data_IF_119292927286
#
_entry.id   IF_119292927286
#
_cell.length_a   1.000
_cell.length_b   1.000
_cell.length_c   1.000
_cell.angle_alpha   90.00
_cell.angle_beta   90.00
_cell.angle_gamma   90.00
#
_symmetry.space_group_name_H-M   'P 1'
#
loop_
_entity.id
_entity.type
_entity.pdbx_description
1 polymer ?
#
# COMPACT_ATOMS: atom_id res chain seq x y z
N UNK A 1 -36.48 39.78 40.06
CA UNK A 1 -35.45 38.84 40.51
C UNK A 1 -35.43 37.90 39.11
N UNK A 2 -36.58 37.53 38.74
CA UNK A 2 -36.28 36.11 37.38
C UNK A 2 -35.59 36.96 35.87
N UNK A 3 -35.92 38.21 35.69
CA UNK A 3 -35.69 39.03 34.80
C UNK A 3 -33.81 39.19 34.75
N UNK A 4 -33.17 38.92 35.75
CA UNK A 4 -32.09 39.76 35.35
C UNK A 4 -30.86 38.00 35.63
N UNK A 5 -31.94 37.11 36.13
CA UNK A 5 -31.22 35.82 35.99
C UNK A 5 -31.59 35.29 34.46
N UNK A 6 -32.14 35.50 33.41
CA UNK A 6 -32.21 35.02 32.24
C UNK A 6 -31.14 35.76 31.18
N UNK A 7 -31.43 37.02 31.62
CA UNK A 7 -30.51 37.84 30.72
C UNK A 7 -28.84 37.10 31.09
N UNK A 8 -28.50 37.24 32.71
CA UNK A 8 -26.79 36.33 32.82
C UNK A 8 -26.91 34.98 32.38
N UNK A 9 -27.97 34.38 32.37
CA UNK A 9 -27.67 32.97 31.60
C UNK A 9 -27.82 33.24 29.56
N UNK A 10 -28.20 34.01 28.89
CA UNK A 10 -28.16 34.18 28.07
C UNK A 10 -26.79 34.88 27.35
N UNK A 11 -25.98 35.48 28.46
CA UNK A 11 -24.72 36.08 28.13
C UNK A 11 -23.77 34.55 28.41
N UNK A 12 -23.78 33.95 29.54
CA UNK A 12 -22.88 32.95 29.92
C UNK A 12 -23.25 31.88 28.78
N UNK A 13 -24.35 31.69 28.11
CA UNK A 13 -24.78 30.43 26.59
C UNK A 13 -23.58 31.39 25.65
N UNK A 14 -23.77 32.71 25.81
CA UNK A 14 -23.19 33.38 23.90
C UNK A 14 -21.76 33.25 24.20
N UNK A 15 -21.36 33.76 25.40
CA UNK A 15 -19.82 33.18 25.58
C UNK A 15 -18.91 31.65 25.88
N UNK A 16 -19.81 30.62 26.31
CA UNK A 16 -19.68 29.23 26.13
C UNK A 16 -19.84 28.99 24.43
N UNK A 17 -20.60 29.22 23.61
CA UNK A 17 -20.90 29.24 22.09
C UNK A 17 -19.78 29.89 21.40
N UNK A 18 -19.51 31.23 22.01
CA UNK A 18 -18.46 31.97 21.12
C UNK A 18 -17.09 30.92 21.65
N UNK A 19 -16.60 30.27 23.04
CA UNK A 19 -15.39 29.51 22.93
C UNK A 19 -15.79 28.08 22.53
N UNK A 20 -16.59 27.50 22.64
CA UNK A 20 -16.93 26.35 21.60
C UNK A 20 -16.54 26.82 20.29
N UNK A 21 -17.00 27.76 19.85
CA UNK A 21 -16.42 27.66 18.40
C UNK A 21 -14.89 28.35 17.81
N UNK A 22 -14.69 29.10 18.78
CA UNK A 22 -13.12 28.76 18.70
C UNK A 22 -12.28 27.91 19.09
N UNK A 23 -12.61 27.09 19.92
CA UNK A 23 -11.75 25.40 20.19
C UNK A 23 -12.03 24.61 18.85
N UNK A 24 -13.21 24.58 18.58
CA UNK A 24 -13.50 24.01 17.15
C UNK A 24 -12.87 24.25 16.21
N UNK A 25 -12.89 25.88 16.03
CA UNK A 25 -11.61 26.02 15.01
C UNK A 25 -10.61 26.07 14.58
N UNK A 26 -9.51 26.09 16.17
CA UNK A 26 -8.15 25.87 16.69
C UNK A 26 -8.21 24.16 16.58
N UNK A 27 -9.32 23.16 17.11
CA UNK A 27 -9.28 22.11 16.91
C UNK A 27 -9.33 22.03 15.27
N UNK A 28 -9.81 22.31 14.24
CA UNK A 28 -9.47 22.08 12.76
C UNK A 28 -8.94 22.80 12.08
N UNK A 29 -8.18 23.95 12.51
CA UNK A 29 -6.97 24.46 12.16
C UNK A 29 -5.31 23.33 12.59
N UNK A 30 -5.34 22.60 14.17
CA UNK A 30 -4.83 21.85 14.86
C UNK A 30 -4.83 20.43 14.14
N UNK A 31 -5.87 19.81 13.54
CA UNK A 31 -6.54 18.94 12.75
C UNK A 31 -5.79 19.09 11.05
N UNK A 32 -6.37 19.56 10.65
CA UNK A 32 -5.63 20.30 9.11
C UNK A 32 -4.18 19.87 9.13
N UNK A 33 -3.31 20.84 10.41
CA UNK A 33 -1.92 21.45 10.43
C UNK A 33 -1.30 19.85 10.60
N UNK A 34 -1.71 18.97 11.77
CA UNK A 34 -1.47 17.54 12.05
C UNK A 34 -1.35 16.25 11.26
N UNK A 35 -2.49 16.92 10.18
CA UNK A 35 -2.85 15.63 8.98
C UNK A 35 -2.09 15.77 7.80
N UNK A 36 -1.52 17.14 7.75
CA UNK A 36 -0.47 17.40 6.64
C UNK A 36 0.87 17.47 6.69
N UNK A 37 1.02 17.37 8.55
CA UNK A 37 2.13 17.44 8.85
C UNK A 37 3.31 16.31 9.42
N UNK A 38 2.43 15.01 9.48
CA UNK A 38 3.31 13.44 9.51
C UNK A 38 3.95 13.02 8.43
N UNK A 39 4.55 14.21 7.73
CA UNK A 39 5.55 13.85 6.51
C UNK A 39 6.56 14.52 6.39
N UNK A 40 6.94 15.60 7.07
CA UNK A 40 7.93 16.44 7.02
C UNK A 40 8.41 16.47 8.13
N UNK A 41 9.94 15.82 7.73
CA UNK A 41 11.05 15.51 9.37
C UNK A 41 11.29 17.14 10.35
N UNK A 42 11.22 16.81 11.31
CA UNK A 42 11.28 17.29 12.78
C UNK A 42 11.27 18.68 12.58
N UNK A 43 11.59 19.49 12.11
CA UNK A 43 10.72 20.88 12.23
C UNK A 43 9.65 21.17 11.99
N UNK A 44 9.05 21.52 13.18
CA UNK A 44 7.80 22.67 13.07
C UNK A 44 7.27 23.35 12.34
N UNK A 45 7.09 23.63 11.18
CA UNK A 45 6.81 24.70 9.97
C UNK A 45 6.21 26.00 11.20
N UNK A 46 5.57 25.74 12.31
CA UNK A 46 5.10 27.00 12.94
C UNK A 46 5.98 27.85 13.47
N UNK A 47 7.18 27.37 14.09
CA UNK A 47 8.07 28.43 14.18
C UNK A 47 8.64 29.30 13.20
N UNK A 48 8.51 29.22 12.18
CA UNK A 48 8.74 30.47 11.16
C UNK A 48 7.88 30.80 9.96
N UNK A 49 6.67 30.62 10.42
CA UNK A 49 6.00 30.49 9.45
C UNK A 49 5.13 31.75 9.67
N UNK A 50 5.14 32.93 8.55
CA UNK A 50 4.80 34.00 8.33
C UNK A 50 3.25 34.19 7.98
N UNK A 51 2.61 35.64 8.12
CA UNK A 51 1.58 35.50 7.57
C UNK A 51 1.43 36.76 6.99
N UNK A 52 0.82 36.66 5.54
CA UNK A 52 0.40 37.46 4.60
C UNK A 52 -1.12 37.87 4.64
N UNK A 53 -1.55 38.94 5.41
CA UNK A 53 -3.21 39.69 5.50
C UNK A 53 -3.61 40.77 4.44
N UNK A 54 -4.37 40.18 3.68
CA UNK A 54 -5.01 41.27 2.37
C UNK A 54 -6.45 41.72 2.68
N UNK A 55 -7.23 42.26 2.11
CA UNK A 55 -8.68 42.90 3.43
C UNK A 55 -9.92 41.27 2.74
N UNK A 56 -9.16 40.62 2.24
CA UNK A 56 -9.68 39.48 1.78
C UNK A 56 -9.10 38.24 1.76
N UNK A 57 -8.06 38.06 2.16
CA UNK A 57 -7.24 36.81 2.00
C UNK A 57 -6.30 36.62 3.18
N UNK A 58 -5.93 35.74 3.51
CA UNK A 58 -5.15 35.11 4.85
C UNK A 58 -4.05 34.07 4.38
N UNK A 59 -2.79 34.46 3.83
CA UNK A 59 -1.85 33.58 3.30
C UNK A 59 -0.23 33.09 4.94
N UNK A 60 -0.71 32.25 4.95
CA UNK A 60 0.51 31.36 5.37
C UNK A 60 1.61 31.23 4.62
N UNK A 61 2.70 31.79 4.58
CA UNK A 61 4.45 31.45 4.04
C UNK A 61 5.51 31.34 5.03
N UNK A 62 6.19 30.65 4.54
CA UNK A 62 7.81 29.69 4.95
C UNK A 62 8.94 31.65 4.88
N UNK A 63 9.45 31.78 5.91
CA UNK A 63 10.24 33.13 6.30
C UNK A 63 10.87 33.01 5.39
N UNK A 64 11.01 33.67 4.26
CA UNK A 64 11.77 34.46 3.32
C UNK A 64 10.60 35.30 2.42
N UNK A 65 11.81 36.29 1.62
CA UNK A 65 11.50 37.42 1.08
C UNK A 65 10.50 36.57 -0.73
N UNK A 66 11.33 35.50 -1.12
CA UNK A 66 10.10 34.99 -1.91
C UNK A 66 9.16 34.49 -2.08
N UNK A 67 8.83 33.92 -0.42
CA UNK A 67 7.88 33.43 0.19
C UNK A 67 6.62 34.48 -0.04
N UNK A 68 6.95 35.60 0.93
CA UNK A 68 6.35 36.73 1.35
C UNK A 68 5.52 37.44 -0.74
N UNK A 69 6.62 37.45 -1.23
CA UNK A 69 6.11 37.40 -2.73
C UNK A 69 5.07 36.74 -3.49
N UNK A 70 5.14 35.01 -2.96
CA UNK A 70 4.57 34.50 -3.61
C UNK A 70 3.10 34.18 -2.76
N UNK A 71 2.64 34.79 -1.58
CA UNK A 71 1.85 35.04 -0.85
C UNK A 71 0.93 36.09 -0.69
N UNK A 72 2.20 37.03 -1.15
CA UNK A 72 0.74 38.76 -1.69
C UNK A 72 0.44 38.17 -3.67
N UNK A 73 1.33 37.69 -4.49
CA UNK A 73 0.66 37.57 -5.45
C UNK A 73 -0.68 36.52 -5.91
N UNK A 74 -0.79 35.43 -4.65
CA UNK A 74 -2.06 34.45 -4.31
C UNK A 74 -2.67 35.30 -4.43
N UNK A 75 -2.99 35.83 -2.37
CA UNK A 75 -3.90 37.19 -2.18
C UNK A 75 -4.40 37.72 -3.46
N UNK A 76 -3.23 38.34 -4.38
CA UNK A 76 -4.18 39.71 -5.58
C UNK A 76 -4.72 38.69 -6.28
N UNK A 77 -3.86 37.74 -6.34
CA UNK A 77 -5.12 36.74 -7.77
C UNK A 77 -6.42 36.11 -7.13
N UNK A 78 -6.19 35.86 -5.87
CA UNK A 78 -7.53 35.49 -5.08
C UNK A 78 -8.68 36.20 -5.17
N UNK A 79 -8.16 37.77 -4.98
CA UNK A 79 -8.71 38.78 -5.02
C UNK A 79 -10.07 39.32 -6.37
N UNK A 80 -9.06 38.19 -7.64
CA UNK A 80 -10.13 38.42 -8.71
C UNK A 80 -10.66 37.61 -8.73
N UNK A 81 -10.49 35.97 -8.06
CA UNK A 81 -11.47 34.63 -8.82
C UNK A 81 -12.11 34.43 -6.96
N UNK A 82 -12.68 35.50 -6.01
CA UNK A 82 -13.65 34.95 -4.81
C UNK A 82 -13.38 34.11 -3.73
N UNK A 83 -12.02 33.51 -3.76
CA UNK A 83 -11.04 32.76 -3.35
C UNK A 83 -10.57 33.51 -1.86
N UNK A 84 -10.66 33.31 -0.57
CA UNK A 84 -10.36 34.44 0.24
C UNK A 84 -9.03 34.05 1.14
N UNK A 85 -9.22 32.41 1.47
CA UNK A 85 -8.16 31.79 2.50
C UNK A 85 -7.04 30.31 1.91
N UNK A 86 -5.55 30.41 1.71
CA UNK A 86 -5.18 29.67 1.29
C UNK A 86 -3.73 29.43 2.61
N UNK A 87 -3.51 28.05 2.27
CA UNK A 87 -1.67 27.69 3.10
C UNK A 87 -0.96 27.14 1.68
N UNK A 88 0.35 27.98 2.17
CA UNK A 88 1.40 27.81 1.23
C UNK A 88 2.67 27.05 2.11
N UNK A 89 2.76 25.84 1.68
CA UNK A 89 3.53 24.66 2.11
C UNK A 89 4.32 24.13 1.33
N UNK A 90 5.60 24.37 2.00
CA UNK A 90 6.85 24.05 1.36
C UNK A 90 6.88 22.19 1.02
N UNK A 91 6.71 22.40 -0.01
CA UNK A 91 7.30 20.78 -0.58
C UNK A 91 8.39 20.49 -1.63
N UNK A 92 9.53 20.12 -1.03
CA UNK A 92 10.82 19.72 -1.79
C UNK A 92 11.18 21.28 -2.34
N UNK A 93 11.23 21.44 -3.69
CA UNK A 93 11.82 22.09 -4.58
C UNK A 93 9.93 23.35 -5.04
N UNK A 94 9.07 22.75 -4.22
CA UNK A 94 7.72 23.15 -4.95
C UNK A 94 7.09 23.83 -3.98
N UNK A 95 6.26 24.57 -3.51
CA UNK A 95 5.28 25.09 -2.55
C UNK A 95 3.38 24.35 -3.18
N UNK A 96 3.36 23.59 -1.99
CA UNK A 96 1.79 23.12 -1.98
C UNK A 96 0.83 24.52 -1.71
N UNK A 97 -0.23 24.96 -2.78
CA UNK A 97 -1.19 26.11 -2.41
C UNK A 97 -2.24 25.30 -2.58
N UNK A 98 -2.90 25.15 -0.85
CA UNK A 98 -4.50 24.91 -0.97
C UNK A 98 -5.34 25.85 -0.12
N UNK A 99 -6.32 25.74 -1.49
CA UNK A 99 -7.35 26.99 -1.05
C UNK A 99 -8.44 26.17 -0.15
N UNK A 100 -9.46 27.07 -0.05
CA UNK A 100 -10.45 27.00 1.43
C UNK A 100 -11.37 26.02 0.46
N UNK A 101 -11.85 25.82 -0.47
CA UNK A 101 -12.80 24.87 -1.18
C UNK A 101 -11.99 24.26 -1.60
N UNK A 102 -10.92 23.57 -1.36
CA UNK A 102 -10.11 22.29 -1.27
C UNK A 102 -10.02 22.30 -2.57
N UNK A 103 -9.22 23.07 -3.23
CA UNK A 103 -8.08 22.65 -4.43
C UNK A 103 -7.12 23.31 -3.92
N UNK A 104 -6.29 22.34 -4.87
CA UNK A 104 -4.85 22.30 -3.99
C UNK A 104 -3.91 22.13 -5.18
N UNK A 105 -2.58 22.75 -5.48
CA UNK A 105 -1.81 22.58 -6.42
C UNK A 105 -0.56 23.02 -6.57
N UNK A 106 0.30 22.64 -7.28
CA UNK A 106 2.02 22.77 -6.75
C UNK A 106 2.78 23.84 -7.72
N UNK A 107 3.17 24.76 -6.96
CA UNK A 107 4.12 25.81 -7.60
C UNK A 107 5.33 25.86 -7.69
N UNK A 108 6.11 26.24 -8.23
CA UNK A 108 7.75 26.09 -8.11
C UNK A 108 8.35 27.58 -7.23
N UNK A 109 9.19 27.63 -7.23
CA UNK A 109 9.81 28.83 -6.56
C UNK A 109 9.86 30.37 -7.24
N UNK A 110 9.51 29.99 -8.73
CA UNK A 110 8.62 31.37 -9.59
C UNK A 110 7.24 31.71 -9.56
N UNK A 111 6.59 30.54 -8.65
CA UNK A 111 5.02 30.72 -9.36
C UNK A 111 4.58 30.12 -9.96
N UNK A 112 5.01 29.17 -10.57
CA UNK A 112 4.67 28.56 -11.81
C UNK A 112 4.02 27.04 -11.92
N UNK A 113 2.72 26.78 -12.23
CA UNK A 113 2.20 25.53 -12.01
C UNK A 113 3.21 24.13 -12.25
N UNK A 114 3.28 23.45 -11.34
CA UNK A 114 4.22 22.12 -11.45
C UNK A 114 3.44 21.65 -12.87
N UNK A 115 4.27 21.29 -14.13
CA UNK A 115 3.76 20.69 -15.10
C UNK A 115 4.73 19.33 -14.93
N UNK A 116 4.23 17.96 -15.27
CA UNK A 116 4.88 16.90 -15.20
C UNK A 116 5.10 16.66 -17.35
N UNK A 117 6.12 16.66 -17.67
CA UNK A 117 7.09 16.44 -18.51
C UNK A 117 8.01 15.15 -18.51
N UNK A 118 8.30 14.68 -19.22
CA UNK A 118 9.55 13.62 -19.29
C UNK A 118 9.42 12.44 -17.51
N UNK A 119 7.86 11.47 -18.38
CA UNK A 119 7.73 10.07 -17.37
C UNK A 119 8.93 9.27 -17.79
N UNK A 120 9.67 8.96 -16.91
CA UNK A 120 10.84 7.72 -17.49
C UNK A 120 9.83 6.37 -17.39
N UNK A 121 10.42 4.98 -17.63
CA UNK A 121 10.04 3.54 -17.59
C UNK A 121 9.54 3.74 -16.13
N UNK A 122 10.05 3.49 -15.02
CA UNK A 122 9.28 3.61 -13.85
C UNK A 122 8.27 4.50 -13.83
N UNK A 123 7.63 5.56 -14.04
CA UNK A 123 6.79 6.18 -13.67
C UNK A 123 5.80 5.55 -14.79
N UNK A 124 6.13 5.47 -16.24
CA UNK A 124 5.15 4.91 -16.81
C UNK A 124 4.48 3.49 -16.49
N UNK A 125 5.73 1.99 -15.86
CA UNK A 125 5.02 1.41 -15.58
C UNK A 125 4.05 1.32 -14.02
N UNK A 126 4.41 2.77 -13.35
CA UNK A 126 3.36 3.28 -11.96
C UNK A 126 1.67 3.41 -12.54
N UNK A 127 2.23 3.95 -13.17
CA UNK A 127 0.63 4.74 -14.50
C UNK A 127 0.30 3.32 -14.67
N UNK A 128 0.84 2.56 -15.68
CA UNK A 128 0.02 1.66 -16.21
C UNK A 128 -0.45 0.62 -15.36
N UNK A 129 -0.19 0.16 -13.99
CA UNK A 129 -0.29 -0.11 -12.78
C UNK A 129 -1.74 0.17 -12.44
N UNK A 130 -1.76 1.54 -12.19
CA UNK A 130 -2.86 2.04 -11.72
C UNK A 130 -4.23 2.00 -13.09
N UNK A 131 -4.09 2.48 -14.02
CA UNK A 131 -4.69 2.30 -14.97
C UNK A 131 -5.41 0.73 -15.32
N UNK A 132 -4.38 -0.36 -14.76
CA UNK A 132 -5.01 -1.38 -15.17
C UNK A 132 -5.77 -1.64 -13.76
N UNK A 133 -5.71 -1.31 -12.75
CA UNK A 133 -6.55 -0.99 -11.26
C UNK A 133 -7.79 -0.31 -11.68
N UNK A 134 -8.09 0.74 -12.63
CA UNK A 134 -8.95 1.44 -12.99
C UNK A 134 -10.22 0.55 -13.54
N UNK A 135 -9.12 0.28 -14.91
CA UNK A 135 -9.83 -0.17 -16.10
C UNK A 135 -10.81 -1.70 -15.53
N UNK A 136 -10.36 -2.36 -14.57
CA UNK A 136 -10.82 -3.72 -13.68
C UNK A 136 -11.59 -2.80 -12.36
N UNK A 137 -11.42 -1.87 -11.98
CA UNK A 137 -12.73 -1.04 -11.84
C UNK A 137 -13.80 -0.80 -11.98
N UNK A 138 -13.92 -0.71 -12.92
CA UNK A 138 -14.80 0.16 -13.71
C UNK A 138 -15.54 -1.16 -14.84
N UNK A 139 -14.92 -1.94 -15.13
CA UNK A 139 -15.54 -3.32 -15.67
C UNK A 139 -15.95 -4.56 -14.80
N UNK A 140 -17.26 -4.41 -14.51
CA UNK A 140 -17.39 -4.95 -12.77
C UNK A 140 -18.26 -6.37 -13.76
N UNK A 141 -17.98 -6.40 -15.05
CA UNK A 141 -17.98 -8.49 -15.43
C UNK A 141 -16.69 -8.45 -16.00
N UNK A 142 -15.58 -7.62 -16.27
CA UNK A 142 -14.19 -8.29 -16.20
C UNK A 142 -14.08 -9.60 -16.47
N UNK A 143 -14.23 -9.91 -17.89
CA UNK A 143 -13.76 -11.57 -18.29
C UNK A 143 -12.32 -11.30 -18.68
N UNK A 144 -11.37 -11.53 -17.72
CA UNK A 144 -9.95 -11.39 -17.68
C UNK A 144 -9.40 -11.12 -19.21
N UNK A 145 -9.45 -10.53 -20.33
CA UNK A 145 -9.05 -9.92 -21.52
C UNK A 145 -7.49 -10.47 -21.01
N UNK A 146 -6.48 -11.56 -21.52
CA UNK A 146 -5.08 -11.47 -21.31
C UNK A 146 -4.20 -10.93 -21.94
N UNK A 147 -4.99 -9.37 -22.69
CA UNK A 147 -4.29 -8.69 -22.83
C UNK A 147 -3.56 -7.27 -21.95
N UNK A 148 -4.94 -7.62 -20.87
CA UNK A 148 -4.28 -6.50 -19.75
C UNK A 148 -3.49 -7.27 -18.65
N UNK A 149 -3.07 -8.42 -18.70
CA UNK A 149 -2.46 -9.35 -17.67
C UNK A 149 -0.91 -9.47 -18.30
N UNK A 150 -0.68 -9.55 -19.62
CA UNK A 150 0.61 -9.14 -20.25
C UNK A 150 1.35 -8.59 -19.88
N UNK A 151 2.96 -8.61 -20.32
CA UNK A 151 3.99 -7.73 -20.04
C UNK A 151 4.05 -6.85 -21.38
N UNK A 152 3.08 -7.12 -22.24
CA UNK A 152 3.08 -6.49 -23.35
C UNK A 152 2.74 -5.10 -23.01
N UNK A 153 1.20 -5.06 -22.18
CA UNK A 153 0.50 -4.02 -21.61
C UNK A 153 1.85 -3.23 -21.58
N UNK A 154 2.21 -3.34 -20.42
CA UNK A 154 3.57 -2.01 -20.22
C UNK A 154 4.15 -2.01 -21.14
N UNK A 155 4.54 -2.66 -21.69
CA UNK A 155 6.02 -2.25 -23.02
C UNK A 155 5.01 -1.35 -24.34
N UNK A 156 3.57 -1.57 -24.37
CA UNK A 156 2.69 -1.02 -25.59
C UNK A 156 2.00 0.09 -25.36
N UNK A 157 2.04 0.46 -23.86
CA UNK A 157 1.37 1.57 -23.40
C UNK A 157 2.16 2.87 -23.82
N UNK A 158 1.16 3.42 -24.75
CA UNK A 158 1.49 4.66 -25.08
C UNK A 158 1.00 6.34 -24.65
N UNK A 159 1.84 6.57 -24.16
CA UNK A 159 1.56 7.70 -22.82
C UNK A 159 0.91 9.44 -24.00
N UNK A 160 1.62 9.04 -25.24
CA UNK A 160 1.72 10.05 -26.48
C UNK A 160 0.53 11.17 -26.04
N UNK A 161 -0.40 10.74 -25.88
CA UNK A 161 -1.95 11.19 -26.31
C UNK A 161 -2.66 11.59 -24.92
N UNK A 162 -1.63 10.75 -23.69
CA UNK A 162 -2.19 11.02 -22.13
C UNK A 162 -1.81 12.68 -21.88
N UNK A 163 -2.90 12.87 -21.28
CA UNK A 163 -2.91 14.34 -20.69
C UNK A 163 -2.75 14.54 -19.28
N UNK A 164 -1.70 15.00 -18.77
CA UNK A 164 -1.42 15.20 -17.20
C UNK A 164 -2.16 16.37 -16.72
N UNK A 165 -2.38 16.29 -15.22
CA UNK A 165 -2.73 17.11 -14.43
C UNK A 165 -2.53 17.00 -13.01
N UNK A 166 -1.56 17.78 -12.50
CA UNK A 166 -1.21 17.86 -11.09
C UNK A 166 -2.66 18.34 -9.83
N UNK A 167 -3.16 17.51 -9.63
CA UNK A 167 -4.63 17.62 -8.78
C UNK A 167 -4.24 17.30 -6.75
N UNK A 168 -3.85 18.29 -6.41
CA UNK A 168 -3.76 18.05 -5.06
C UNK A 168 -2.44 17.11 -5.02
N UNK A 169 -2.63 16.42 -3.85
CA UNK A 169 -1.60 14.92 -4.00
C UNK A 169 -1.02 13.90 -4.97
N UNK A 170 -1.87 13.85 -6.02
CA UNK A 170 -1.93 13.22 -7.05
C UNK A 170 -1.51 13.68 -8.38
N UNK A 171 -0.86 12.54 -9.32
CA UNK A 171 -1.00 13.16 -10.80
C UNK A 171 -2.59 12.39 -11.41
N UNK A 172 -3.13 13.66 -11.75
CA UNK A 172 -4.16 12.60 -12.47
C UNK A 172 -3.76 12.65 -14.45
N UNK A 173 -4.10 11.59 -14.86
CA UNK A 173 -3.76 10.93 -16.12
C UNK A 173 -4.87 10.76 -16.40
N UNK A 174 -5.89 11.55 -17.76
CA UNK A 174 -6.91 10.99 -18.46
C UNK A 174 -6.04 10.51 -20.14
N UNK A 175 -7.01 9.21 -19.81
CA UNK A 175 -6.20 8.42 -21.11
C UNK A 175 -7.63 8.26 -22.22
N UNK A 176 -7.52 8.85 -23.17
CA UNK A 176 -8.63 9.20 -24.09
C UNK A 176 -8.94 7.69 -24.83
N UNK A 177 -8.26 6.69 -25.18
CA UNK A 177 -7.62 5.19 -25.86
C UNK A 177 -8.94 4.41 -25.22
N UNK A 178 -8.92 4.56 -23.64
CA UNK A 178 -9.65 3.81 -22.82
C UNK A 178 -10.71 4.71 -22.22
N UNK A 179 -10.66 5.79 -22.62
CA UNK A 179 -12.05 6.66 -22.15
C UNK A 179 -11.69 6.33 -20.57
N UNK A 180 -10.69 6.85 -19.95
CA UNK A 180 -10.32 6.40 -18.71
C UNK A 180 -9.52 7.53 -17.94
N UNK A 181 -10.11 7.88 -16.59
CA UNK A 181 -9.25 9.19 -15.99
C UNK A 181 -8.63 8.00 -14.53
N UNK A 182 -7.08 8.46 -14.44
CA UNK A 182 -6.71 7.79 -13.18
C UNK A 182 -6.04 8.45 -12.30
N UNK A 183 -5.89 8.62 -10.78
CA UNK A 183 -5.19 8.90 -9.59
C UNK A 183 -3.99 8.50 -9.49
N UNK A 184 -2.80 9.29 -9.84
CA UNK A 184 -1.67 8.27 -9.19
C UNK A 184 -0.85 9.20 -8.11
N UNK A 185 -0.72 8.37 -6.66
CA UNK A 185 -0.16 9.29 -6.12
C UNK A 185 1.28 10.06 -5.79
N UNK A 186 1.36 11.37 -6.27
CA UNK A 186 2.74 12.07 -6.79
C UNK A 186 4.08 11.23 -5.47
N UNK A 187 3.44 11.01 -4.68
CA UNK A 187 4.93 10.68 -3.42
C UNK A 187 5.13 9.21 -4.58
N UNK A 188 4.70 8.82 -5.39
CA UNK A 188 5.09 7.37 -5.83
C UNK A 188 5.90 7.73 -7.42
N UNK A 189 5.45 8.88 -8.02
CA UNK A 189 6.38 9.43 -9.32
C UNK A 189 7.42 10.23 -8.93
N UNK A 190 8.03 10.51 -7.48
CA UNK A 190 9.27 11.03 -6.69
C UNK A 190 10.44 9.95 -7.73
N UNK A 191 11.21 10.74 -8.61
CA UNK A 191 12.12 10.35 -9.35
C UNK A 191 11.60 9.33 -10.77
N UNK A 192 10.52 9.16 -10.81
CA UNK A 192 9.83 8.99 -12.19
C UNK A 192 9.55 9.88 -12.85
N UNK A 193 9.66 10.70 -12.58
CA UNK A 193 9.51 12.28 -13.55
C UNK A 193 10.27 13.41 -12.63
N UNK A 194 10.89 14.45 -13.16
CA UNK A 194 11.66 15.54 -12.98
C UNK A 194 11.07 16.27 -11.95
N UNK A 195 10.65 15.53 -10.80
CA UNK A 195 9.72 16.34 -9.85
C UNK A 195 10.90 15.75 -8.17
N UNK A 196 10.78 16.79 -7.53
CA UNK A 196 11.32 16.61 -6.37
C UNK A 196 10.58 17.37 -5.04
N UNK A 197 9.12 16.91 -4.48
CA UNK A 197 8.42 17.14 -3.90
C UNK A 197 8.78 16.96 -2.07
N UNK A 198 9.96 16.58 -1.86
CA UNK A 198 10.50 16.47 -1.07
C UNK A 198 9.78 14.80 -0.18
N UNK A 199 9.16 14.43 -0.48
CA UNK A 199 8.83 13.03 -0.24
C UNK A 199 9.97 12.44 0.55
N UNK A 200 10.10 11.70 1.72
CA UNK A 200 10.66 10.16 2.02
C UNK A 200 10.43 9.51 1.00
N UNK A 201 11.82 8.94 0.35
CA UNK A 201 11.38 6.92 -0.48
C UNK A 201 10.11 6.15 0.35
N UNK A 202 9.15 6.36 -0.05
CA UNK A 202 7.91 5.33 0.26
C UNK A 202 7.80 4.34 -0.42
N UNK A 203 7.90 2.95 -0.15
CA UNK A 203 7.84 2.12 -0.74
C UNK A 203 6.26 2.23 -1.70
N UNK A 204 6.71 1.57 -3.26
CA UNK A 204 5.62 1.76 -4.13
C UNK A 204 4.78 0.35 -3.45
N UNK A 205 3.67 0.49 -3.74
CA UNK A 205 3.15 -0.54 -3.80
C UNK A 205 2.09 -0.75 -5.37
N UNK A 206 2.13 -1.79 -5.82
CA UNK A 206 1.38 -1.96 -6.81
C UNK A 206 -0.23 -1.83 -6.76
N UNK A 207 -1.38 -1.26 -6.54
CA UNK A 207 -2.35 -1.43 -6.57
C UNK A 207 -3.22 -2.39 -6.91
N UNK A 208 -3.77 -3.36 -6.31
CA UNK A 208 -4.86 -4.55 -6.58
C UNK A 208 -5.91 -4.67 -6.10
N UNK A 209 -6.55 -4.91 -7.65
CA UNK A 209 -8.44 -4.48 -7.73
C UNK A 209 -9.12 -5.63 -6.93
N UNK A 210 -9.65 -5.67 -6.37
CA UNK A 210 -10.40 -6.78 -5.91
C UNK A 210 -11.88 -6.98 -5.93
N UNK A 211 -12.32 -7.81 -6.88
CA UNK A 211 -14.44 -7.70 -6.55
C UNK A 211 -14.75 -8.32 -5.97
N UNK A 212 -15.88 -8.16 -4.88
CA UNK A 212 -16.69 -8.71 -3.95
C UNK A 212 -17.16 -9.76 -4.65
N UNK A 213 -17.49 -9.68 -6.21
CA UNK A 213 -18.60 -10.39 -6.40
C UNK A 213 -18.06 -11.78 -7.27
N UNK A 214 -16.71 -11.73 -7.16
CA UNK A 214 -15.73 -13.08 -7.76
C UNK A 214 -15.46 -13.82 -6.64
N UNK A 215 -15.21 -15.48 -6.94
CA UNK A 215 -14.45 -16.28 -6.19
C UNK A 215 -13.35 -15.76 -5.58
N UNK A 216 -12.65 -15.67 -4.40
CA UNK A 216 -11.02 -15.85 -4.25
C UNK A 216 -10.47 -17.33 -3.62
N UNK A 217 -9.18 -17.06 -4.17
CA UNK A 217 -8.22 -18.64 -3.51
C UNK A 217 -7.18 -17.56 -2.94
N UNK A 218 -6.61 -18.60 -1.89
CA UNK A 218 -5.41 -17.28 -1.06
C UNK A 218 -4.04 -18.52 -1.70
N UNK A 219 -3.19 -18.14 -2.48
CA UNK A 219 -1.88 -19.16 -2.62
C UNK A 219 -0.91 -18.40 -1.05
N UNK A 220 -0.05 -19.92 -0.42
CA UNK A 220 0.71 -19.00 0.49
C UNK A 220 2.07 -20.28 0.41
N UNK A 221 3.53 -19.59 0.51
CA UNK A 221 4.26 -19.91 0.15
C UNK A 221 5.32 -20.12 1.60
N UNK A 222 5.72 -21.31 2.21
CA UNK A 222 6.50 -21.26 3.42
C UNK A 222 7.99 -21.20 3.13
N UNK A 223 8.93 -21.49 3.77
CA UNK A 223 10.20 -21.52 3.79
C UNK A 223 11.24 -21.07 2.69
N UNK A 224 10.57 -19.52 2.42
CA UNK A 224 11.62 -18.93 1.08
C UNK A 224 12.23 -17.80 2.12
N UNK A 225 12.91 -16.94 0.95
CA UNK A 225 12.83 -16.81 0.04
C UNK A 225 13.67 -18.37 -0.49
N UNK A 226 14.04 -18.93 -1.85
CA UNK A 226 14.70 -19.75 -2.09
C UNK A 226 16.21 -18.95 -2.18
N UNK A 227 17.43 -19.63 -1.64
CA UNK A 227 18.37 -18.84 -1.67
C UNK A 227 19.16 -17.97 -2.91
N UNK A 228 18.77 -18.84 -4.27
CA UNK A 228 19.33 -19.10 -5.70
C UNK A 228 18.18 -17.45 -5.92
N UNK A 229 17.40 -17.52 -5.03
CA UNK A 229 15.73 -16.44 -5.52
C UNK A 229 15.31 -17.08 -7.12
N UNK A 230 15.39 -18.45 -7.34
CA UNK A 230 15.73 -18.98 -8.75
C UNK A 230 13.96 -19.27 -9.04
N UNK A 231 13.55 -20.20 -8.08
CA UNK A 231 12.09 -20.57 -7.54
C UNK A 231 11.03 -19.40 -6.96
N UNK A 232 11.48 -18.62 -5.78
CA UNK A 232 10.47 -18.12 -5.79
C UNK A 232 10.62 -16.62 -6.52
N UNK A 233 11.57 -16.33 -7.40
CA UNK A 233 11.37 -15.20 -8.09
C UNK A 233 10.68 -15.83 -9.74
N UNK A 234 10.45 -16.54 -10.22
CA UNK A 234 9.50 -17.31 -10.78
C UNK A 234 8.18 -17.87 -10.05
N UNK A 235 7.95 -17.94 -9.19
CA UNK A 235 6.24 -17.44 -8.91
C UNK A 235 5.80 -16.19 -8.64
N UNK A 236 6.73 -15.26 -8.03
CA UNK A 236 6.44 -14.29 -7.97
C UNK A 236 6.01 -13.23 -9.40
N UNK A 237 7.11 -13.72 -10.21
CA UNK A 237 6.80 -13.06 -11.48
C UNK A 237 5.64 -13.74 -12.81
N UNK A 238 4.98 -15.59 -11.83
CA UNK A 238 4.15 -15.78 -13.14
C UNK A 238 2.79 -15.19 -11.96
N UNK A 239 3.15 -14.70 -10.41
CA UNK A 239 1.80 -14.22 -9.78
C UNK A 239 1.78 -12.76 -10.30
N UNK A 240 2.71 -11.76 -10.34
CA UNK A 240 2.97 -10.37 -11.55
C UNK A 240 2.27 -10.45 -12.78
N UNK A 241 2.43 -11.77 -13.27
CA UNK A 241 1.66 -11.56 -14.53
C UNK A 241 0.60 -11.79 -15.18
N UNK A 242 0.06 -12.42 -14.12
CA UNK A 242 -1.73 -13.29 -13.59
C UNK A 242 -2.44 -11.90 -13.12
N UNK A 243 -1.55 -10.58 -12.54
CA UNK A 243 -2.14 -9.48 -11.43
C UNK A 243 -2.81 -9.98 -10.43
N UNK A 244 -1.93 -11.02 -9.72
CA UNK A 244 -2.45 -11.94 -8.75
C UNK A 244 -1.50 -11.32 -7.81
N UNK A 245 -2.31 -11.43 -6.45
CA UNK A 245 -1.24 -11.34 -5.22
C UNK A 245 -0.76 -13.13 -4.22
N UNK A 246 0.22 -13.26 -2.79
CA UNK A 246 -0.13 -14.23 -2.51
C UNK A 246 1.06 -13.80 -1.59
N UNK A 247 0.91 -14.58 0.02
CA UNK A 247 1.59 -14.46 0.75
C UNK A 247 2.89 -15.31 1.31
N UNK A 248 3.85 -14.91 1.21
CA UNK A 248 5.27 -15.70 1.19
C UNK A 248 5.35 -15.72 2.91
N UNK A 249 5.44 -16.73 3.86
CA UNK A 249 5.84 -16.94 4.87
C UNK A 249 7.83 -17.28 5.11
N UNK A 250 8.49 -16.03 5.12
CA UNK A 250 9.88 -16.23 5.38
C UNK A 250 10.09 -16.36 6.64
N UNK A 251 11.33 -17.40 6.23
CA UNK A 251 12.61 -17.84 7.16
C UNK A 251 13.77 -16.87 7.64
N UNK A 252 13.67 -16.22 8.63
CA UNK A 252 14.92 -15.34 8.91
C UNK A 252 16.37 -15.67 8.59
N UNK A 253 16.66 -17.37 9.06
CA UNK A 253 17.88 -17.77 8.48
C UNK A 253 18.19 -17.70 6.90
N UNK A 254 16.87 -17.55 6.32
CA UNK A 254 17.58 -17.35 4.93
C UNK A 254 17.73 -15.82 4.45
N UNK A 255 17.65 -14.96 5.49
CA UNK A 255 17.81 -13.43 5.46
C UNK A 255 18.95 -12.91 5.12
N UNK A 256 19.33 -12.54 4.06
CA UNK A 256 20.93 -11.59 3.75
C UNK A 256 20.03 -10.29 2.74
N UNK A 257 21.56 -9.50 2.36
CA UNK A 257 21.22 -8.31 1.75
C UNK A 257 20.52 -8.58 0.17
N UNK A 258 20.61 -9.82 -0.51
CA UNK A 258 20.25 -9.78 -1.62
C UNK A 258 18.85 -10.41 -1.58
N UNK A 259 18.47 -11.34 -0.29
CA UNK A 259 17.21 -11.63 -0.37
C UNK A 259 16.18 -10.84 0.42
N UNK A 260 16.45 -9.76 0.85
CA UNK A 260 15.80 -8.55 1.27
C UNK A 260 15.24 -7.83 0.25
N UNK A 261 16.58 -7.42 -0.92
CA UNK A 261 16.15 -6.72 -1.63
C UNK A 261 15.33 -7.53 -2.75
N UNK A 262 15.12 -8.85 -2.70
CA UNK A 262 14.21 -9.45 -3.36
C UNK A 262 12.75 -9.35 -2.75
N UNK A 263 12.90 -9.28 -1.78
CA UNK A 263 11.35 -8.99 -0.84
C UNK A 263 10.96 -7.84 -1.09
N UNK A 264 11.78 -6.54 -1.11
CA UNK A 264 11.37 -5.43 -1.41
C UNK A 264 11.05 -5.29 -2.96
N UNK A 265 11.30 -5.71 -4.19
CA UNK A 265 10.89 -5.62 -5.03
C UNK A 265 9.67 -6.49 -5.22
N UNK A 266 9.83 -7.47 -4.84
CA UNK A 266 8.36 -8.59 -4.62
C UNK A 266 7.21 -8.03 -4.03
N UNK A 267 7.41 -6.97 -3.02
CA UNK A 267 6.28 -6.12 -2.07
C UNK A 267 5.57 -5.02 -3.32
N UNK A 268 6.81 -4.33 -4.15
CA UNK A 268 6.26 -3.49 -5.21
C UNK A 268 5.64 -4.29 -6.11
N UNK A 269 6.04 -5.72 -6.43
CA UNK A 269 4.89 -6.29 -7.56
C UNK A 269 3.32 -6.73 -6.88
N UNK A 270 3.45 -6.50 -5.49
CA UNK A 270 1.83 -6.83 -5.02
C UNK A 270 2.18 -8.32 -3.94
N UNK A 271 3.44 -8.49 -3.64
CA UNK A 271 3.38 -9.79 -2.88
C UNK A 271 3.30 -9.01 -1.56
N UNK A 272 3.07 -9.79 -0.56
CA UNK A 272 3.04 -9.69 0.80
C UNK A 272 3.88 -11.02 1.62
N UNK A 273 4.25 -10.52 2.38
CA UNK A 273 5.19 -10.91 3.31
C UNK A 273 4.83 -11.57 4.93
N UNK A 274 5.14 -12.32 5.62
CA UNK A 274 4.42 -12.80 6.92
C UNK A 274 5.95 -13.51 7.59
N UNK A 275 6.05 -13.57 8.80
CA UNK A 275 7.42 -14.47 9.09
C UNK A 275 6.64 -16.30 9.64
N UNK A 276 7.83 -16.97 9.02
CA UNK A 276 7.84 -18.37 9.44
C UNK A 276 8.52 -18.36 10.55
N UNK A 277 9.08 -17.84 11.09
CA UNK A 277 10.14 -17.83 12.65
C UNK A 277 11.71 -17.40 11.44
N UNK A 278 12.45 -17.39 12.61
CA UNK A 278 13.88 -17.35 12.57
C UNK A 278 14.62 -18.61 12.08
N UNK A 279 14.37 -19.93 12.60
CA UNK A 279 14.93 -20.55 12.33
C UNK A 279 13.53 -22.43 12.43
N UNK A 280 12.78 -21.84 11.92
CA UNK A 280 11.66 -23.27 11.46
C UNK A 280 11.73 -24.19 12.88
N UNK A 281 11.67 -23.31 14.35
CA UNK A 281 11.15 -24.02 15.51
C UNK A 281 9.82 -24.35 15.60
N UNK A 282 9.91 -25.46 16.06
CA UNK A 282 8.19 -25.64 16.71
C UNK A 282 8.08 -24.78 18.00
N UNK A 283 7.34 -23.79 17.83
CA UNK A 283 7.09 -22.62 19.08
C UNK A 283 6.02 -22.98 20.53
N UNK A 284 5.36 -23.89 20.20
CA UNK A 284 5.27 -24.42 21.22
C UNK A 284 5.77 -25.10 22.22
N UNK A 285 6.93 -25.46 22.11
CA UNK A 285 8.13 -25.80 23.14
C UNK A 285 8.95 -25.01 23.76
N UNK A 286 8.96 -23.80 23.06
CA UNK A 286 9.60 -22.67 23.34
C UNK A 286 8.85 -21.67 25.11
N UNK A 287 9.61 -20.98 25.74
CA UNK A 287 9.06 -19.78 26.36
C UNK A 287 8.55 -18.77 25.16
N UNK A 288 7.69 -18.11 25.82
CA UNK A 288 7.10 -16.92 25.20
C UNK A 288 8.07 -16.25 24.95
N UNK A 289 9.52 -15.82 25.46
CA UNK A 289 10.43 -14.60 25.24
C UNK A 289 10.98 -15.45 24.29
N UNK A 290 11.62 -16.97 23.82
CA UNK A 290 12.17 -17.18 22.99
C UNK A 290 10.95 -17.55 21.71
N UNK A 291 9.92 -17.93 22.00
CA UNK A 291 8.49 -17.81 20.46
C UNK A 291 8.71 -16.33 20.02
N UNK A 292 8.80 -15.36 21.03
CA UNK A 292 8.40 -13.72 20.48
C UNK A 292 10.01 -13.56 19.73
N UNK A 293 10.87 -13.77 19.80
CA UNK A 293 12.11 -13.80 19.38
C UNK A 293 12.35 -14.73 18.09
N UNK A 294 11.60 -16.12 18.14
CA UNK A 294 11.70 -16.38 16.41
C UNK A 294 10.86 -15.52 16.17
N UNK A 295 9.74 -15.17 16.07
CA UNK A 295 8.85 -14.64 15.06
C UNK A 295 8.87 -12.81 14.36
N UNK A 296 9.57 -12.71 15.73
CA UNK A 296 9.53 -10.89 15.33
C UNK A 296 11.24 -11.08 15.13
N UNK A 297 12.32 -11.86 14.90
CA UNK A 297 13.24 -11.64 14.42
C UNK A 297 12.99 -10.92 12.44
N UNK A 298 12.42 -12.00 11.89
CA UNK A 298 12.17 -11.90 10.46
C UNK A 298 11.43 -10.70 10.06
N UNK A 299 10.58 -9.84 11.25
CA UNK A 299 9.69 -8.63 11.03
C UNK A 299 11.07 -7.84 11.18
N UNK A 300 12.14 -7.80 12.11
CA UNK A 300 12.89 -6.52 11.61
C UNK A 300 13.77 -6.55 10.94
N UNK A 301 14.38 -8.02 10.31
CA UNK A 301 14.69 -7.73 9.37
C UNK A 301 14.53 -6.98 8.21
N UNK A 302 13.02 -7.02 7.69
CA UNK A 302 12.44 -6.41 6.87
C UNK A 302 12.16 -4.51 6.90
N UNK A 303 11.73 -4.63 8.29
CA UNK A 303 11.39 -3.58 8.88
C UNK A 303 12.34 -2.31 8.83
N UNK A 304 13.42 -2.94 10.20
CA UNK A 304 14.10 -1.57 10.56
C UNK A 304 15.58 -1.87 10.65
N UNK A 305 16.38 -3.50 9.71
CA UNK A 305 17.56 -3.66 10.01
C UNK A 305 18.27 -2.64 8.90
N UNK A 306 19.52 -3.08 9.27
CA UNK A 306 20.48 -2.55 7.84
C UNK A 306 19.99 -1.90 6.54
N UNK A 307 19.54 -3.49 6.00
CA UNK A 307 19.37 -3.74 4.43
C UNK A 307 17.35 -3.73 4.54
N UNK A 308 16.89 -3.53 5.80
CA UNK A 308 15.25 -3.49 6.11
C UNK A 308 14.99 -2.04 5.23
N UNK A 309 13.39 -2.11 4.81
CA UNK A 309 13.14 -1.31 3.91
C UNK A 309 11.50 -0.31 4.56
N UNK A 310 11.62 -0.59 5.92
CA UNK A 310 10.15 -0.21 6.57
C UNK A 310 8.48 -0.98 6.15
N UNK A 311 9.22 -2.13 5.44
CA UNK A 311 8.03 -3.53 5.64
C UNK A 311 7.41 -4.04 7.12
N UNK A 312 6.16 -3.47 7.07
CA UNK A 312 5.63 -3.74 8.52
C UNK A 312 4.94 -5.27 8.53
N UNK A 313 5.10 -6.71 8.51
CA UNK A 313 4.26 -7.90 8.63
C UNK A 313 2.57 -7.78 8.99
N UNK A 314 1.94 -8.05 8.97
CA UNK A 314 0.77 -8.40 9.52
C UNK A 314 0.57 -9.71 10.26
N UNK A 315 1.01 -9.97 9.27
CA UNK A 315 0.97 -12.34 10.07
C UNK A 315 2.16 -13.28 10.23
N UNK A 316 2.02 -14.23 10.82
CA UNK A 316 3.13 -15.02 10.99
C UNK A 316 2.32 -16.51 10.53
N UNK A 317 3.06 -17.41 10.46
CA UNK A 317 2.83 -18.73 10.34
C UNK A 317 3.83 -19.92 11.18
N UNK A 318 2.98 -20.55 12.05
CA UNK A 318 3.94 -21.10 12.79
C UNK A 318 4.23 -22.62 12.32
N UNK A 319 5.82 -22.82 12.10
CA UNK A 319 6.29 -23.88 11.78
C UNK A 319 5.50 -25.37 12.51
N UNK A 320 5.10 -26.51 11.33
CA UNK A 320 4.37 -27.19 11.45
C UNK A 320 2.75 -26.98 11.81
N UNK A 321 1.91 -26.13 11.69
CA UNK A 321 1.06 -25.17 11.76
C UNK A 321 0.70 -25.88 13.75
N UNK A 322 1.96 -25.83 14.32
CA UNK A 322 2.12 -25.71 15.63
C UNK A 322 1.78 -24.44 16.36
N UNK A 323 0.23 -24.28 17.36
CA UNK A 323 0.02 -23.06 17.53
C UNK A 323 -0.89 -23.62 18.74
N UNK A 324 -0.18 -22.25 19.90
CA UNK A 324 -1.02 -22.77 21.02
C UNK A 324 -1.33 -21.78 22.05
N UNK A 325 -1.50 -21.23 23.03
CA UNK A 325 -1.80 -20.59 24.33
C UNK A 325 -0.30 -19.61 24.37
N UNK A 326 1.09 -20.29 24.52
CA UNK A 326 2.21 -19.80 24.48
C UNK A 326 2.64 -18.88 23.23
N UNK A 327 2.36 -19.53 21.83
CA UNK A 327 2.38 -18.79 20.99
C UNK A 327 1.41 -17.62 20.62
N UNK A 328 0.39 -17.15 21.20
CA UNK A 328 -0.67 -16.39 20.78
C UNK A 328 -0.31 -15.56 21.93
N UNK A 329 0.48 -15.56 22.84
CA UNK A 329 0.95 -14.45 23.63
C UNK A 329 2.47 -13.81 23.05
N UNK A 330 3.07 -14.71 21.94
CA UNK A 330 4.22 -14.10 21.98
C UNK A 330 4.16 -13.13 20.82
N UNK A 331 3.03 -12.53 20.16
CA UNK A 331 3.10 -11.50 19.33
C UNK A 331 2.10 -11.25 18.87
N UNK A 332 1.26 -9.81 18.16
CA UNK A 332 0.45 -9.22 17.77
C UNK A 332 -0.24 -9.67 16.73
N UNK A 333 1.00 -10.39 15.79
CA UNK A 333 0.65 -10.47 14.30
C UNK A 333 -0.16 -12.12 14.52
N UNK A 334 -1.38 -12.04 13.43
CA UNK A 334 -1.94 -13.08 13.45
C UNK A 334 -1.34 -14.16 13.25
N UNK A 335 -1.96 -15.43 13.76
CA UNK A 335 -1.44 -16.58 13.43
C UNK A 335 -1.99 -17.17 12.32
N UNK A 336 -1.38 -17.49 10.73
CA UNK A 336 -2.16 -17.76 9.37
C UNK A 336 -1.70 -19.30 9.33
N UNK A 337 -2.91 -20.46 9.38
CA UNK A 337 -2.95 -21.36 8.51
C UNK A 337 -3.19 -21.63 7.82
N UNK A 338 -3.56 -22.82 6.71
CA UNK A 338 -4.25 -23.36 5.75
C UNK A 338 -5.31 -24.28 5.94
N UNK A 339 -6.08 -24.44 5.19
CA UNK A 339 -6.78 -25.49 4.92
C UNK A 339 -7.17 -26.26 3.58
N UNK A 340 -5.88 -25.90 3.06
CA UNK A 340 -5.71 -26.86 1.58
C UNK A 340 -4.24 -26.94 1.94
N UNK A 341 -3.70 -28.37 2.36
CA UNK A 341 -2.35 -28.75 2.16
C UNK A 341 -1.77 -29.15 0.17
N UNK A 342 -1.29 -28.96 -0.20
CA UNK A 342 -0.80 -29.21 -1.67
C UNK A 342 0.32 -30.54 -1.35
N UNK A 343 0.58 -30.66 -0.20
CA UNK A 343 1.79 -32.03 0.08
C UNK A 343 2.82 -31.85 -0.62
N UNK A 344 2.99 -30.70 -1.23
CA UNK A 344 4.99 -30.59 -1.83
C UNK A 344 5.55 -31.40 -1.46
N UNK A 345 5.67 -31.03 -0.19
CA UNK A 345 7.22 -31.16 0.58
C UNK A 345 6.96 -32.86 0.81
N UNK A 346 5.92 -33.25 0.80
CA UNK A 346 6.41 -34.65 1.05
C UNK A 346 6.04 -35.32 -0.77
N UNK A 347 5.37 -34.62 -1.98
CA UNK A 347 5.12 -35.72 -2.73
C UNK A 347 6.81 -35.61 -4.09
N UNK A 348 7.47 -34.29 -3.76
CA UNK A 348 8.84 -34.10 -4.86
C UNK A 348 9.96 -35.07 -3.85
N UNK A 349 9.31 -36.44 -3.40
CA UNK A 349 10.36 -37.34 -2.58
C UNK A 349 10.02 -38.37 -3.09
N UNK A 350 8.06 -38.32 -3.06
CA UNK A 350 7.80 -39.85 -3.43
C UNK A 350 7.68 -39.92 -4.73
N UNK A 351 7.65 -39.10 -5.87
CA UNK A 351 7.32 -39.13 -7.62
C UNK A 351 8.54 -38.64 -8.06
N UNK A 352 8.86 -38.88 -9.66
CA UNK A 352 10.11 -38.35 -10.21
C UNK A 352 8.92 -36.79 -10.55
N UNK A 353 9.79 -35.86 -10.92
CA UNK A 353 9.62 -34.56 -10.79
C UNK A 353 8.39 -33.98 -11.91
N UNK A 354 8.11 -34.23 -12.79
CA UNK A 354 7.06 -34.56 -13.60
C UNK A 354 5.13 -35.23 -13.19
N UNK A 355 5.43 -36.15 -12.45
CA UNK A 355 4.16 -36.47 -12.07
C UNK A 355 4.04 -35.98 -10.87
N UNK A 356 4.92 -35.47 -9.89
CA UNK A 356 5.44 -34.77 -8.61
C UNK A 356 4.48 -33.18 -9.22
N UNK A 357 4.91 -32.59 -9.71
CA UNK A 357 3.84 -31.45 -10.12
C UNK A 357 1.81 -31.94 -10.58
N UNK A 358 2.11 -32.87 -11.29
CA UNK A 358 0.79 -33.18 -11.42
C UNK A 358 -0.08 -33.98 -10.30
N UNK A 359 0.59 -34.38 -9.38
CA UNK A 359 -0.22 -34.95 -8.18
C UNK A 359 -0.34 -33.55 -7.10
N UNK A 360 1.01 -32.98 -7.24
CA UNK A 360 0.39 -31.56 -6.24
C UNK A 360 -0.80 -30.93 -6.79
N UNK A 361 -1.09 -30.42 -8.41
CA UNK A 361 -1.99 -29.95 -8.75
C UNK A 361 -3.11 -30.66 -8.64
N UNK A 362 -3.31 -31.80 -8.76
CA UNK A 362 -4.54 -32.70 -8.46
C UNK A 362 -5.24 -32.96 -7.08
N UNK A 363 -4.34 -32.57 -6.00
CA UNK A 363 -4.37 -32.47 -4.47
C UNK A 363 -4.70 -31.23 -4.08
N UNK A 364 -4.55 -30.22 -4.74
CA UNK A 364 -5.11 -28.94 -4.73
C UNK A 364 -6.66 -28.67 -5.56
N UNK A 365 -6.33 -29.13 -6.69
CA UNK A 365 -7.60 -29.01 -7.66
C UNK A 365 -8.72 -29.60 -6.40
N UNK A 366 -8.55 -30.99 -5.95
CA UNK A 366 -9.01 -31.98 -5.46
C UNK A 366 -9.99 -30.81 -3.88
N UNK A 367 -9.08 -30.54 -3.09
CA UNK A 367 -9.83 -29.69 -2.27
C UNK A 367 -10.35 -28.69 -2.21
N UNK A 368 -9.49 -27.44 -3.05
CA UNK A 368 -9.41 -26.41 -3.32
C UNK A 368 -10.65 -25.29 -3.39
N UNK A 369 -11.30 -24.70 -2.93
CA UNK A 369 -12.65 -23.79 -3.41
C UNK A 369 -12.30 -22.52 -2.91
N UNK A 370 -13.75 -21.56 -3.02
CA UNK A 370 -13.35 -20.46 -2.42
C UNK A 370 -13.02 -19.82 -1.14
N UNK A 371 -12.54 -19.05 -0.90
CA UNK A 371 -11.85 -18.53 0.29
C UNK A 371 -10.43 -19.45 1.06
N UNK A 372 -10.04 -20.51 0.55
CA UNK A 372 -9.10 -21.49 0.74
C UNK A 372 -8.03 -20.63 1.24
N UNK A 373 -7.39 -21.27 1.79
CA UNK A 373 -5.59 -21.00 1.70
C UNK A 373 -4.78 -22.09 1.78
N UNK A 374 -4.90 -21.84 0.43
CA UNK A 374 -3.60 -22.94 0.08
C UNK A 374 -2.51 -23.49 0.32
N UNK A 375 -1.27 -23.99 1.09
CA UNK A 375 0.26 -24.04 1.13
C UNK A 375 0.65 -24.88 0.46
N UNK A 376 1.77 -24.40 0.14
CA UNK A 376 2.88 -24.68 -0.97
C UNK A 376 4.11 -24.10 -0.32
N UNK A 377 5.51 -24.51 -0.39
CA UNK A 377 6.89 -24.24 -0.76
C UNK A 377 7.85 -23.46 -1.63
N UNK A 378 8.22 -22.22 -1.76
CA UNK A 378 8.73 -22.16 -2.83
C UNK A 378 10.44 -22.05 -3.24
N UNK A 379 11.00 -22.82 -2.45
CA UNK A 379 11.87 -23.59 -2.21
C UNK A 379 12.15 -24.84 -2.93
N UNK A 380 10.81 -25.05 -3.89
CA UNK A 380 11.22 -26.37 -4.15
C UNK A 380 10.53 -25.99 -6.15
N UNK A 381 10.78 -26.34 -7.16
CA UNK A 381 10.80 -25.99 -8.07
C UNK A 381 9.37 -26.92 -8.79
N UNK A 382 9.36 -28.27 -8.37
CA UNK A 382 7.81 -29.08 -8.34
C UNK A 382 6.67 -28.07 -7.76
N UNK A 383 6.97 -27.55 -6.63
CA UNK A 383 6.02 -26.60 -6.18
C UNK A 383 5.59 -25.92 -7.26
N UNK A 384 6.54 -24.94 -7.14
CA UNK A 384 6.41 -23.33 -8.16
C UNK A 384 5.83 -23.73 -9.46
N UNK A 385 6.22 -24.90 -10.06
CA UNK A 385 5.97 -25.28 -11.61
C UNK A 385 4.28 -26.22 -11.32
N UNK A 386 3.91 -26.66 -10.26
CA UNK A 386 2.39 -26.63 -9.72
C UNK A 386 1.46 -25.93 -9.70
N UNK A 387 2.07 -24.78 -8.52
CA UNK A 387 1.40 -23.63 -8.43
C UNK A 387 1.22 -22.76 -9.29
N UNK A 388 2.50 -22.69 -10.67
CA UNK A 388 2.20 -21.92 -12.17
C UNK A 388 1.18 -22.58 -12.71
N UNK A 389 0.90 -23.49 -12.52
CA UNK A 389 -0.31 -24.02 -13.69
C UNK A 389 -2.00 -23.77 -12.60
N UNK A 390 -1.38 -24.07 -11.45
CA UNK A 390 -2.76 -23.63 -10.94
C UNK A 390 -3.33 -22.49 -10.55
N UNK A 391 -2.42 -21.27 -11.03
CA UNK A 391 -2.41 -20.10 -11.36
C UNK A 391 -3.45 -19.62 -12.04
N UNK A 392 -2.87 -20.44 -13.33
CA UNK A 392 -3.49 -19.82 -14.53
C UNK A 392 -4.90 -20.58 -14.71
N UNK A 393 -5.10 -21.60 -14.10
CA UNK A 393 -6.27 -22.43 -13.83
C UNK A 393 -7.51 -21.82 -13.15
N UNK A 394 -7.00 -21.33 -12.18
CA UNK A 394 -8.05 -20.52 -11.10
C UNK A 394 -8.34 -19.52 -11.74
N UNK A 395 -7.56 -18.71 -12.56
CA UNK A 395 -7.83 -17.22 -13.25
C UNK A 395 -8.48 -17.58 -14.24
N UNK A 396 -8.84 -18.73 -15.09
CA UNK A 396 -9.71 -19.53 -16.10
C UNK A 396 -10.80 -19.88 -15.66
N UNK A 397 -10.96 -20.47 -14.25
CA UNK A 397 -11.94 -20.31 -13.98
C UNK A 397 -12.55 -19.49 -12.81
N UNK A 398 -12.61 -17.72 -13.20
CA UNK A 398 -12.97 -16.93 -12.97
C UNK A 398 -12.23 -16.65 -11.15
N UNK A 399 -11.74 -17.15 -10.33
CA UNK A 399 -11.52 -16.80 -9.38
C UNK A 399 -10.12 -15.40 -9.42
N UNK A 400 -10.12 -14.94 -8.61
CA UNK A 400 -8.79 -14.05 -8.17
C UNK A 400 -8.34 -14.89 -6.88
N UNK A 401 -6.90 -14.70 -7.17
CA UNK A 401 -5.51 -14.83 -6.15
C UNK A 401 -5.25 -14.36 -5.64
N UNK A 402 -5.27 -13.80 -4.58
CA UNK A 402 -5.31 -12.45 -3.63
C UNK A 402 -4.16 -13.10 -2.40
N UNK A 403 -3.90 -12.33 -1.44
CA UNK A 403 -3.11 -12.60 -0.17
C UNK A 403 -3.73 -12.78 0.92
N UNK A 404 -3.11 -13.01 2.11
CA UNK A 404 -4.03 -13.37 2.93
C UNK A 404 -5.12 -11.96 3.61
N UNK A 405 -4.10 -10.84 3.99
CA UNK A 405 -4.56 -9.67 4.36
C UNK A 405 -5.53 -9.20 3.61
N UNK A 406 -5.44 -9.52 2.19
CA UNK A 406 -6.40 -8.88 1.11
C UNK A 406 -7.76 -9.82 1.92
N UNK A 407 -7.94 -11.34 1.47
CA UNK A 407 -8.66 -12.47 1.94
C UNK A 407 -9.40 -11.67 3.15
N UNK A 408 -8.84 -11.38 4.45
CA UNK A 408 -9.10 -11.19 5.88
C UNK A 408 -9.98 -10.26 5.76
N UNK A 409 -9.35 -8.93 4.55
CA UNK A 409 -9.98 -7.36 4.70
C UNK A 409 -11.61 -7.91 3.81
N UNK A 410 -11.77 -8.62 3.03
CA UNK A 410 -12.86 -8.76 2.06
C UNK A 410 -14.22 -10.02 3.35
N UNK A 411 -13.03 -11.07 3.83
CA UNK A 411 -14.05 -11.43 4.94
C UNK A 411 -14.70 -10.67 6.14
N UNK A 412 -14.08 -9.34 6.51
CA UNK A 412 -14.17 -8.75 7.65
C UNK A 412 -13.64 -8.86 8.60
N UNK A 413 -12.21 -10.22 8.63
CA UNK A 413 -11.96 -10.64 9.86
C UNK A 413 -10.53 -9.22 10.19
N UNK A 414 -10.79 -9.42 11.66
CA UNK A 414 -9.90 -7.72 11.63
C UNK A 414 -9.63 -8.42 13.31
N UNK A 415 -8.69 -8.16 13.48
CA UNK A 415 -7.84 -8.62 15.21
C UNK A 415 -7.81 -10.15 15.29
N UNK A 416 -7.92 -10.71 14.54
CA UNK A 416 -8.32 -12.14 14.90
C UNK A 416 -6.85 -12.61 15.10
N UNK A 417 -6.41 -13.27 16.30
CA UNK A 417 -5.34 -13.77 16.43
C UNK A 417 -4.96 -15.16 15.68
N UNK A 418 -6.22 -15.96 15.28
CA UNK A 418 -5.53 -16.57 14.39
C UNK A 418 -6.93 -16.87 12.67
N UNK A 419 -6.03 -17.47 11.87
CA UNK A 419 -6.90 -17.32 10.82
C UNK A 419 -6.54 -19.14 10.06
N UNK A 420 -7.50 -19.35 9.13
CA UNK A 420 -7.00 -20.68 8.27
C UNK A 420 -7.75 -20.87 7.26
N UNK A 421 -7.95 -19.67 6.29
CA UNK A 421 -9.52 -19.81 5.33
C UNK A 421 -11.33 -20.14 6.03
N UNK A 422 -12.06 -20.02 5.21
CA UNK A 422 -13.31 -20.24 5.17
C UNK A 422 -13.79 -19.83 6.43
N UNK A 423 -14.36 -18.62 6.65
CA UNK A 423 -15.16 -18.17 7.83
C UNK A 423 -16.77 -18.34 7.48
#
# INVERSE_FOLDING_TARGET
>A
MVKNKKRHLRKTIKYALIGLSGLLLVGIIIFILNFNFKFVGKKSIHDDALTYKSKSCLAFYPNSEKGKEIAKNICDKALKDTIYDYALVPYGDYYLVSYRDGTKYYVDREYKELVIDNINEEGKKIIADYLRYQLKKEEKDFAYTLEFLEESFYQNLDLSEVTYKVDGPDLLCHFPKYEADIRVPLKYMQGACNINLGYENELYHKPHYISNNRKMICFTFDDGPDMSLKTSGQIVDTLYKYDSSATFYILGSRLGEKQINFCKESVEKGMEYGSHTQSHKNLTKLSVSDATSEIMTPYHDLYDNEFGFGYQMKTFRPPYGAYSDTVRQATNLTAVLWNVDSKDWSYRTKYDANDAVDVIYNEVIKDGDENDVVLFHDIYQTSVDAASKLISYYINQGYQIVNVSELMEVLGVTGASYFSGKW
#
